data_IF_811454984187
#
_entry.id   IF_811454984187
#
_cell.length_a   1.000
_cell.length_b   1.000
_cell.length_c   1.000
_cell.angle_alpha   90.00
_cell.angle_beta   90.00
_cell.angle_gamma   90.00
#
_symmetry.space_group_name_H-M   'P 1'
#
loop_
_entity.id
_entity.type
_entity.pdbx_description
1 polymer ?
#
# COMPACT_ATOMS: atom_id res chain seq x y z
N UNK A 1 62.27 24.34 -3.79
CA UNK A 1 61.73 22.92 -4.26
C UNK A 1 60.09 22.54 -3.63
N UNK A 2 59.16 22.93 -4.19
CA UNK A 2 58.02 22.58 -3.05
C UNK A 2 57.15 21.51 -3.56
N UNK A 3 57.41 20.32 -2.87
CA UNK A 3 56.40 18.94 -3.11
C UNK A 3 54.75 19.39 -2.55
N UNK A 4 54.02 19.22 -3.24
CA UNK A 4 52.59 19.17 -3.87
C UNK A 4 52.19 17.93 -2.98
N UNK A 5 51.64 17.85 -2.05
CA UNK A 5 50.69 16.92 -1.03
C UNK A 5 49.24 16.74 -1.87
N UNK A 6 49.04 15.59 -3.08
CA UNK A 6 48.06 15.46 -3.51
C UNK A 6 47.13 14.83 -2.36
N UNK A 7 45.99 15.81 -1.73
CA UNK A 7 44.57 15.45 -1.75
C UNK A 7 43.73 14.13 -2.10
N UNK A 8 43.53 13.05 -1.21
CA UNK A 8 43.33 11.74 -1.40
C UNK A 8 41.36 12.25 -2.00
N UNK A 9 41.51 11.64 -3.09
CA UNK A 9 40.53 11.89 -3.66
C UNK A 9 38.89 10.43 -3.23
N UNK A 10 39.26 10.08 -2.53
CA UNK A 10 38.60 8.65 -2.01
C UNK A 10 37.06 9.44 -1.06
N UNK A 11 37.73 10.26 0.15
CA UNK A 11 36.39 11.19 0.33
C UNK A 11 35.29 11.52 0.02
N UNK A 12 35.24 12.11 -1.35
CA UNK A 12 34.36 12.59 -1.97
C UNK A 12 33.06 12.06 -2.59
N UNK A 13 33.90 10.24 -2.93
CA UNK A 13 33.51 9.65 -3.50
C UNK A 13 32.56 8.79 -2.36
N UNK A 14 32.84 8.92 -1.53
CA UNK A 14 31.80 8.01 -0.38
C UNK A 14 31.21 8.80 0.49
N UNK A 15 31.05 10.03 0.27
CA UNK A 15 30.10 10.82 0.65
C UNK A 15 28.83 11.25 -0.73
N UNK A 16 29.44 10.88 -1.69
CA UNK A 16 28.20 10.99 -3.01
C UNK A 16 27.55 9.76 -3.02
N UNK A 17 28.03 8.44 -2.72
CA UNK A 17 27.63 7.46 -2.84
C UNK A 17 26.72 7.06 -1.20
N UNK A 18 26.76 7.89 -0.03
CA UNK A 18 25.87 7.93 0.94
C UNK A 18 25.17 8.97 0.77
N UNK A 19 25.15 9.81 0.20
CA UNK A 19 23.72 10.77 -0.08
C UNK A 19 22.81 9.93 -1.10
N UNK A 20 23.36 9.13 -2.06
CA UNK A 20 22.71 9.24 -2.96
C UNK A 20 21.54 7.97 -2.52
N UNK A 21 21.73 7.31 -1.11
CA UNK A 21 20.99 6.41 -0.69
C UNK A 21 20.14 6.78 0.25
N UNK A 22 20.18 8.07 0.60
CA UNK A 22 18.93 9.12 1.42
C UNK A 22 17.88 9.62 0.38
N UNK A 23 17.84 9.81 -1.07
CA UNK A 23 16.57 10.35 -1.78
C UNK A 23 15.98 9.28 -2.50
N UNK A 24 15.24 8.36 -1.27
CA UNK A 24 13.85 7.62 -1.21
C UNK A 24 12.86 9.05 -0.97
N UNK A 25 12.81 9.98 -1.72
CA UNK A 25 11.83 11.30 -1.80
C UNK A 25 10.40 10.16 -0.97
N UNK A 26 10.10 10.48 0.40
CA UNK A 26 8.94 9.60 0.79
C UNK A 26 7.79 10.37 -0.19
N UNK A 27 6.62 9.57 -1.21
CA UNK A 27 5.88 10.21 -1.67
C UNK A 27 4.71 9.84 -0.99
N UNK A 28 4.80 11.82 -0.64
CA UNK A 28 3.68 12.21 0.58
C UNK A 28 2.06 12.38 0.18
N UNK A 29 1.17 12.35 0.74
CA UNK A 29 -0.50 13.23 0.26
C UNK A 29 -0.06 14.02 -0.70
N UNK A 30 0.76 15.06 -0.41
CA UNK A 30 0.92 16.35 -1.40
C UNK A 30 1.25 16.25 -2.75
N UNK A 31 2.28 14.86 -2.73
CA UNK A 31 2.62 14.64 -4.14
C UNK A 31 1.49 13.89 -4.89
N UNK A 32 0.64 13.03 -3.77
CA UNK A 32 -0.99 12.15 -4.46
C UNK A 32 -1.58 13.23 -4.78
N UNK A 33 -1.96 14.34 -4.13
CA UNK A 33 -2.76 15.24 -4.44
C UNK A 33 -2.39 15.96 -6.13
N UNK A 34 -0.95 16.24 -5.83
CA UNK A 34 -0.89 16.89 -7.28
C UNK A 34 -0.68 16.09 -8.33
N UNK A 35 -0.49 14.81 -8.36
CA UNK A 35 -0.94 13.83 -9.46
C UNK A 35 -2.33 13.79 -9.90
N UNK A 36 -3.08 13.44 -8.98
CA UNK A 36 -4.05 13.46 -9.11
C UNK A 36 -4.71 14.69 -9.56
N UNK A 37 -4.94 15.82 -9.67
CA UNK A 37 -4.97 17.22 -9.78
C UNK A 37 -4.50 17.24 -11.35
N UNK A 38 -3.62 16.67 -11.72
CA UNK A 38 -2.78 16.80 -12.81
C UNK A 38 -4.08 15.65 -13.95
N UNK A 39 -4.39 14.67 -13.37
CA UNK A 39 -4.93 13.65 -14.02
C UNK A 39 -5.98 13.74 -14.37
N UNK A 40 -6.90 14.66 -13.02
CA UNK A 40 -8.33 15.07 -13.24
C UNK A 40 -8.58 16.19 -13.78
N UNK A 41 -9.11 16.61 -15.12
CA UNK A 41 -9.58 18.02 -15.94
C UNK A 41 -11.06 18.43 -14.78
N UNK A 42 -11.14 19.52 -14.57
CA UNK A 42 -11.91 20.63 -14.29
C UNK A 42 -12.25 20.93 -12.86
N UNK A 43 -11.38 20.03 -12.05
CA UNK A 43 -11.07 20.12 -10.26
C UNK A 43 -9.98 21.08 -9.84
N UNK A 44 -9.99 22.34 -8.93
CA UNK A 44 -8.81 22.39 -8.54
C UNK A 44 -8.08 21.71 -7.08
N UNK A 45 -7.28 22.15 -7.30
CA UNK A 45 -6.06 20.99 -6.78
C UNK A 45 -6.65 21.50 -4.73
N UNK A 46 -7.21 22.58 -4.31
CA UNK A 46 -8.42 22.66 -3.24
C UNK A 46 -9.20 21.36 -3.16
N UNK A 47 -10.30 21.42 -4.25
CA UNK A 47 -11.27 20.22 -4.41
C UNK A 47 -10.96 18.97 -3.91
N UNK A 48 -9.83 18.59 -4.98
CA UNK A 48 -9.10 17.48 -5.38
C UNK A 48 -8.65 16.87 -3.65
N UNK A 49 -7.97 17.60 -2.77
CA UNK A 49 -7.35 17.27 -1.70
C UNK A 49 -8.62 17.67 -0.22
N UNK A 50 -9.73 18.11 -0.76
CA UNK A 50 -10.85 17.75 -0.08
C UNK A 50 -11.51 16.61 -0.19
N UNK A 51 -11.57 15.79 -1.28
CA UNK A 51 -12.22 14.48 -1.53
C UNK A 51 -10.82 13.51 -1.19
N UNK A 52 -9.74 13.75 -1.59
CA UNK A 52 -9.03 12.79 -1.02
C UNK A 52 -9.18 12.83 0.63
N UNK A 53 -9.14 13.74 0.89
CA UNK A 53 -9.25 13.42 2.87
C UNK A 53 -10.53 13.25 2.95
N UNK A 54 -11.73 13.29 2.42
CA UNK A 54 -12.45 12.94 2.65
C UNK A 54 -13.07 11.22 2.65
N UNK A 55 -12.27 10.67 1.45
CA UNK A 55 -11.98 9.37 1.10
C UNK A 55 -10.99 8.38 2.20
N UNK A 56 -10.33 9.28 2.29
CA UNK A 56 -9.32 8.61 3.15
C UNK A 56 -10.21 8.20 5.10
N UNK A 57 -10.83 9.59 5.16
CA UNK A 57 -11.79 9.15 6.54
C UNK A 57 -12.75 8.74 6.69
N UNK A 58 -13.34 8.60 5.24
CA UNK A 58 -14.64 7.56 4.93
C UNK A 58 -13.87 6.16 5.57
N UNK A 59 -12.87 5.74 4.89
CA UNK A 59 -12.28 4.39 4.89
C UNK A 59 -11.70 3.96 6.50
N UNK A 60 -11.20 5.16 6.94
CA UNK A 60 -11.11 5.37 7.93
C UNK A 60 -11.78 4.65 9.24
N UNK A 61 -13.21 5.61 9.13
CA UNK A 61 -14.28 5.48 10.04
C UNK A 61 -14.93 4.15 9.61
N UNK A 62 -15.28 3.90 8.48
CA UNK A 62 -15.59 2.49 8.21
C UNK A 62 -14.90 1.23 9.21
N UNK A 63 -13.34 0.95 8.89
CA UNK A 63 -12.62 0.02 9.40
C UNK A 63 -12.30 0.39 11.18
N UNK A 64 -12.73 1.45 11.30
CA UNK A 64 -13.22 1.70 12.72
C UNK A 64 -14.02 1.03 13.60
N UNK A 65 -15.19 1.34 12.81
CA UNK A 65 -16.58 0.51 12.62
C UNK A 65 -16.46 -1.04 12.82
N UNK A 66 -15.19 -1.49 12.70
CA UNK A 66 -15.02 -2.71 12.48
C UNK A 66 -15.83 -3.29 10.93
N UNK A 67 -15.93 -2.44 10.07
CA UNK A 67 -16.39 -2.92 8.44
C UNK A 67 -14.96 -3.47 7.59
N UNK A 68 -15.18 -4.48 6.92
CA UNK A 68 -14.48 -4.61 5.76
C UNK A 68 -14.62 -3.25 4.87
N UNK A 69 -13.30 -2.70 3.91
CA UNK A 69 -13.39 -2.12 3.27
C UNK A 69 -13.05 -2.25 2.38
N UNK A 70 -13.83 -2.70 0.84
CA UNK A 70 -12.82 -3.71 -0.38
C UNK A 70 -12.96 -2.48 -1.42
N UNK A 71 -11.73 -2.32 -1.78
CA UNK A 71 -11.95 -1.09 -2.83
C UNK A 71 -11.27 -2.17 -4.43
N UNK A 72 -11.89 -2.01 -5.19
CA UNK A 72 -12.32 -3.21 -6.53
C UNK A 72 -10.47 -3.01 -6.95
N UNK A 73 -9.49 -3.57 -7.05
CA UNK A 73 -8.50 -3.23 -8.29
C UNK A 73 -7.49 -3.49 -7.14
N UNK A 74 -7.91 -2.03 -6.16
CA UNK A 74 -6.96 -1.44 -5.16
C UNK A 74 -6.32 -2.92 -4.27
N UNK A 75 -7.63 -2.85 -3.16
CA UNK A 75 -7.32 -4.22 -2.08
C UNK A 75 -8.46 -3.99 -1.10
N UNK A 76 -8.12 -4.32 0.07
CA UNK A 76 -8.70 -4.44 1.16
C UNK A 76 -8.49 -4.34 2.47
N UNK A 77 -9.11 -3.39 3.41
CA UNK A 77 -9.00 -2.68 4.59
C UNK A 77 -9.87 -3.75 5.41
N UNK A 78 -8.90 -4.49 6.55
CA UNK A 78 -9.82 -4.66 7.32
C UNK A 78 -9.15 -4.60 9.06
N UNK A 79 -10.30 -4.62 9.76
CA UNK A 79 -10.09 -4.84 11.33
C UNK A 79 -9.57 -5.93 11.66
N UNK A 80 -8.53 -6.09 12.85
CA UNK A 80 -7.45 -7.49 12.76
C UNK A 80 -7.46 -7.08 14.74
N UNK A 81 -7.91 -8.24 15.49
CA UNK A 81 -7.61 -8.03 16.96
C UNK A 81 -6.17 -8.98 17.08
N UNK A 82 -5.49 -8.69 17.57
CA UNK A 82 -4.51 -8.98 18.31
C UNK A 82 -4.54 -9.23 19.76
N UNK A 83 -5.10 -10.92 20.05
CA UNK A 83 -5.23 -10.91 21.33
C UNK A 83 -4.07 -11.02 22.30
N UNK A 84 -4.17 -10.75 23.42
CA UNK A 84 -3.03 -10.08 24.68
C UNK A 84 -2.48 -11.20 24.93
N UNK A 85 -0.71 -11.24 24.89
CA UNK A 85 0.13 -12.49 24.88
C UNK A 85 1.20 -11.76 26.21
N UNK A 86 1.76 -12.60 26.69
CA UNK A 86 3.17 -12.54 27.27
C UNK A 86 4.33 -12.22 26.32
N UNK A 87 5.65 -11.61 26.36
CA UNK A 87 6.55 -10.96 25.45
C UNK A 87 7.42 -11.24 27.22
N UNK A 88 8.84 -11.14 26.52
CA UNK A 88 10.13 -10.98 26.72
C UNK A 88 10.26 -9.55 26.97
N UNK A 89 10.92 -8.38 27.68
CA UNK A 89 12.01 -7.64 27.17
C UNK A 89 13.21 -7.29 27.12
N UNK A 90 13.75 -7.34 25.57
CA UNK A 90 14.71 -8.02 24.98
C UNK A 90 15.60 -7.48 26.33
N UNK A 91 15.84 -6.36 26.51
CA UNK A 91 16.41 -4.98 27.34
C UNK A 91 17.30 -5.87 28.63
N UNK A 92 15.76 -6.02 29.36
CA UNK A 92 16.11 -5.92 30.74
C UNK A 92 15.66 -7.85 30.90
N UNK A 93 15.11 -9.06 30.38
CA UNK A 93 15.03 -10.21 30.28
C UNK A 93 13.97 -10.52 31.30
N UNK A 94 12.87 -9.18 31.03
CA UNK A 94 11.92 -9.65 32.28
C UNK A 94 10.69 -9.87 31.79
N UNK A 95 9.71 -10.68 32.02
CA UNK A 95 8.13 -10.90 30.98
C UNK A 95 7.52 -9.93 30.93
N UNK A 96 7.12 -9.76 29.74
CA UNK A 96 6.55 -8.21 29.81
C UNK A 96 4.50 -8.56 29.46
N UNK A 97 3.71 -8.25 29.47
CA UNK A 97 2.27 -8.32 29.56
C UNK A 97 2.27 -7.17 28.66
N UNK A 98 1.75 -7.88 27.21
CA UNK A 98 1.20 -6.94 25.84
C UNK A 98 -0.48 -7.07 25.73
N UNK A 99 -0.60 -6.04 25.66
CA UNK A 99 -2.14 -6.02 26.24
C UNK A 99 -3.00 -6.33 24.53
N UNK A 100 -4.40 -6.77 24.40
CA UNK A 100 -5.07 -6.98 23.34
C UNK A 100 -4.81 -5.68 22.21
N UNK A 101 -4.44 -5.50 21.92
CA UNK A 101 -4.49 -4.35 20.19
C UNK A 101 -5.63 -4.71 18.97
N UNK A 102 -5.72 -3.72 18.63
CA UNK A 102 -6.59 -3.67 17.52
C UNK A 102 -5.78 -3.33 16.17
N UNK A 103 -5.58 -3.74 15.03
CA UNK A 103 -4.88 -3.25 14.12
C UNK A 103 -5.36 -3.24 12.46
N UNK A 104 -5.03 -2.74 11.92
CA UNK A 104 -5.70 -2.52 10.31
C UNK A 104 -4.61 -3.68 10.24
N UNK A 105 -5.59 -4.32 8.71
CA UNK A 105 -4.81 -5.39 7.76
C UNK A 105 -5.07 -4.47 6.63
N UNK A 106 -4.10 -4.10 5.28
CA UNK A 106 -4.30 -4.06 4.08
C UNK A 106 -4.08 -5.35 3.62
N UNK A 107 -4.78 -5.81 2.75
CA UNK A 107 -4.45 -6.80 1.53
C UNK A 107 -5.07 -6.17 0.26
N UNK A 108 -3.50 -5.91 -0.54
CA UNK A 108 -3.97 -5.41 -1.72
C UNK A 108 -4.58 -6.29 -2.45
N UNK A 109 -4.97 -5.95 -3.77
CA UNK A 109 -5.82 -6.74 -4.57
C UNK A 109 -5.36 -7.32 -5.73
N UNK A 110 -5.46 -7.95 -6.95
CA UNK A 110 -4.90 -8.27 -7.73
C UNK A 110 -4.16 -7.47 -8.95
N UNK A 111 -5.05 -6.51 -9.30
CA UNK A 111 -4.50 -5.03 -10.33
C UNK A 111 -3.17 -4.41 -9.48
N UNK A 112 -3.48 -4.02 -8.40
CA UNK A 112 -2.17 -3.80 -7.53
C UNK A 112 -1.01 -4.74 -7.60
N UNK A 113 -1.27 -5.91 -7.28
CA UNK A 113 -0.35 -7.05 -7.30
C UNK A 113 0.67 -6.94 -8.62
N UNK A 114 -0.48 -6.96 -9.48
CA UNK A 114 0.18 -7.26 -10.88
C UNK A 114 0.93 -5.66 -11.29
N UNK A 115 0.62 -4.67 -10.69
CA UNK A 115 1.04 -3.54 -11.38
C UNK A 115 2.43 -3.02 -10.85
N UNK A 116 2.56 -3.84 -9.16
CA UNK A 116 3.80 -3.35 -8.61
C UNK A 116 4.81 -5.03 -8.82
N UNK A 117 4.32 -5.96 -9.57
CA UNK A 117 5.14 -7.22 -9.90
C UNK A 117 5.50 -7.51 -11.45
N UNK A 118 5.10 -6.03 -12.48
CA UNK A 118 5.04 -6.10 -13.95
C UNK A 118 4.74 -7.20 -14.48
N UNK A 119 3.44 -7.79 -13.85
CA UNK A 119 2.99 -8.67 -14.61
C UNK A 119 1.40 -8.21 -15.08
N UNK A 120 1.19 -8.45 -16.13
CA UNK A 120 -0.24 -8.23 -16.41
C UNK A 120 -1.11 -8.80 -15.68
N UNK A 121 -2.20 -8.20 -15.14
CA UNK A 121 -3.15 -8.85 -14.00
C UNK A 121 -4.15 -9.64 -15.08
N UNK A 122 -4.11 -11.06 -14.55
CA UNK A 122 -5.34 -11.76 -15.49
C UNK A 122 -6.95 -10.91 -15.48
N UNK A 123 -7.05 -10.45 -16.43
CA UNK A 123 -8.69 -10.23 -16.91
C UNK A 123 -9.32 -11.37 -16.09
N UNK A 124 -10.47 -10.90 -15.53
CA UNK A 124 -11.36 -12.07 -14.98
C UNK A 124 -12.30 -12.19 -16.65
N UNK A 125 -11.77 -13.24 -17.44
CA UNK A 125 -12.18 -13.80 -18.47
C UNK A 125 -13.81 -13.93 -18.02
N UNK A 126 -15.03 -13.65 -18.26
CA UNK A 126 -16.37 -14.11 -18.52
C UNK A 126 -16.64 -15.35 -18.60
N UNK A 127 -15.63 -16.47 -17.70
CA UNK A 127 -16.37 -18.04 -17.84
C UNK A 127 -18.00 -18.49 -16.72
N UNK A 128 -17.78 -17.47 -16.75
CA UNK A 128 -19.61 -18.14 -15.70
C UNK A 128 -21.02 -17.58 -16.54
N UNK A 129 -20.97 -17.71 -17.76
CA UNK A 129 -22.25 -17.54 -18.58
C UNK A 129 -22.22 -18.71 -19.41
N UNK A 130 -21.52 -19.75 -19.67
CA UNK A 130 -21.32 -20.90 -20.60
C UNK A 130 -21.56 -22.17 -20.07
N UNK A 131 -22.32 -22.50 -18.50
CA UNK A 131 -22.17 -23.50 -17.57
C UNK A 131 -23.48 -23.63 -17.62
N UNK A 132 -24.69 -22.52 -17.90
CA UNK A 132 -25.83 -22.80 -17.76
C UNK A 132 -26.91 -23.38 -18.97
N UNK A 133 -26.20 -23.62 -20.55
CA UNK A 133 -26.80 -23.80 -21.45
C UNK A 133 -26.95 -25.40 -21.81
N UNK A 134 -26.51 -26.21 -21.10
CA UNK A 134 -25.57 -27.63 -21.67
C UNK A 134 -26.69 -28.51 -20.52
N UNK A 135 -27.61 -28.15 -19.94
CA UNK A 135 -28.40 -28.91 -18.69
C UNK A 135 -30.22 -29.05 -19.19
N UNK A 136 -30.57 -28.87 -20.37
CA UNK A 136 -31.84 -29.44 -20.69
C UNK A 136 -31.96 -29.62 -22.22
N UNK A 137 -31.57 -31.05 -22.04
CA UNK A 137 -32.22 -31.68 -22.91
C UNK A 137 -31.50 -33.06 -23.46
N UNK A 138 -32.85 -33.86 -21.99
CA UNK A 138 -32.40 -35.28 -21.67
C UNK A 138 -33.93 -36.03 -20.88
N UNK A 139 -34.83 -35.72 -21.14
CA UNK A 139 -36.17 -36.45 -20.68
C UNK A 139 -36.79 -36.66 -21.49
N UNK A 140 -37.27 -37.21 -22.81
CA UNK A 140 -38.33 -37.67 -23.09
C UNK A 140 -38.01 -39.03 -24.12
N UNK A 141 -38.22 -40.23 -23.18
CA UNK A 141 -38.74 -41.36 -23.49
C UNK A 141 -39.25 -42.35 -22.54
#
# INVERSE_FOLDING_TARGET
>A
MVGRKDAPTGEKEAIAMATAKREQSTYGKTNLIDDVTASTQGYSRRQVAEIVDATLKAITDKVRSGQNVTVTGFGTFRRTERAARRGTNIRTRQPINIPAQSTVRFTPGSELKAAVSGRTAPRRSDQGVQQRARGESSTRR
#
